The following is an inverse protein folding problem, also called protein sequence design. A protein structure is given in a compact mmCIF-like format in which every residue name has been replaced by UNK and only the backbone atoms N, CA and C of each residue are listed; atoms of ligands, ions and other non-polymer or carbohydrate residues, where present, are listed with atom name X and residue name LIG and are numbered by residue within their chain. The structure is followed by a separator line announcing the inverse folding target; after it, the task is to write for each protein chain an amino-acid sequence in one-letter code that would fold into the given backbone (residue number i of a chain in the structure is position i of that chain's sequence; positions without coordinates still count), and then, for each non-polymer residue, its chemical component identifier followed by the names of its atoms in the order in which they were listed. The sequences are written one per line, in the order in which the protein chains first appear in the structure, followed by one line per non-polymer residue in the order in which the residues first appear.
data_IF_632045466018
#
_entry.id   IF_632045466018
#
_cell.length_a   1.000
_cell.length_b   1.000
_cell.length_c   1.000
_cell.angle_alpha   90.00
_cell.angle_beta   90.00
_cell.angle_gamma   90.00
#
_symmetry.space_group_name_H-M   'P 1'
#
loop_
_entity.id
_entity.type
_entity.pdbx_description
1 polymer ?
#
# COMPACT_ATOMS: atom_id res chain seq x y z
N UNK A 1 -20.41 -22.59 -5.33
CA UNK A 1 -19.70 -23.05 -3.85
C UNK A 1 -18.58 -21.91 -3.36
N UNK A 2 -18.32 -21.52 -2.48
CA UNK A 2 -17.23 -20.69 -1.88
C UNK A 2 -16.01 -21.46 -1.63
N UNK A 3 -15.25 -21.26 -2.80
CA UNK A 3 -13.44 -22.13 -2.20
C UNK A 3 -12.42 -20.97 -1.41
N UNK A 4 -12.56 -20.05 -1.60
CA UNK A 4 -11.90 -19.01 -0.71
C UNK A 4 -12.19 -17.98 -0.26
N UNK A 5 -12.14 -17.93 1.27
CA UNK A 5 -12.24 -16.44 2.01
C UNK A 5 -11.06 -15.76 1.72
N UNK A 6 -11.24 -14.46 1.55
CA UNK A 6 -9.57 -13.67 1.55
C UNK A 6 -9.72 -12.13 2.54
N UNK A 7 -8.75 -12.44 3.12
CA UNK A 7 -8.41 -11.35 4.33
C UNK A 7 -7.19 -10.37 3.71
N UNK A 8 -7.25 -9.55 2.40
CA UNK A 8 -6.27 -8.84 1.80
C UNK A 8 -5.58 -7.87 2.63
N UNK A 9 -6.28 -7.34 3.80
CA UNK A 9 -5.20 -6.34 4.51
C UNK A 9 -5.86 -6.42 5.62
N UNK A 10 -5.47 -5.85 6.64
CA UNK A 10 -4.96 -6.10 8.37
C UNK A 10 -6.69 -5.27 9.00
N UNK A 11 -7.17 -4.21 8.55
CA UNK A 11 -8.17 -3.48 8.73
C UNK A 11 -9.40 -4.13 8.36
N UNK A 12 -9.79 -4.97 7.24
CA UNK A 12 -10.74 -5.76 6.40
C UNK A 12 -10.85 -6.74 7.01
N UNK A 13 -10.81 -7.44 8.48
CA UNK A 13 -11.17 -8.57 8.68
C UNK A 13 -12.27 -9.03 9.41
N UNK A 14 -13.27 -7.74 9.75
CA UNK A 14 -14.38 -7.92 10.62
C UNK A 14 -15.53 -8.99 9.81
N UNK A 15 -15.33 -9.85 8.89
CA UNK A 15 -16.40 -10.24 8.37
C UNK A 15 -15.89 -11.88 8.54
N UNK A 16 -14.87 -11.85 8.30
CA UNK A 16 -14.19 -13.18 8.02
C UNK A 16 -14.71 -14.17 8.67
N UNK A 17 -14.12 -14.19 9.77
CA UNK A 17 -15.04 -15.57 10.68
C UNK A 17 -16.37 -15.88 10.08
N UNK A 18 -16.88 -14.62 10.11
CA UNK A 18 -18.84 -15.35 9.89
C UNK A 18 -19.30 -16.11 8.62
N UNK A 19 -18.16 -15.00 7.68
CA UNK A 19 -17.86 -15.91 6.29
C UNK A 19 -17.39 -17.15 6.51
N UNK A 20 -16.72 -17.75 7.47
CA UNK A 20 -16.09 -19.12 7.45
C UNK A 20 -16.87 -19.80 8.57
N UNK A 21 -17.92 -19.16 8.78
CA UNK A 21 -18.76 -19.81 9.82
C UNK A 21 -20.08 -20.36 8.54
N UNK A 22 -20.01 -19.60 7.54
CA UNK A 22 -21.07 -20.07 6.94
C UNK A 22 -20.73 -20.70 5.10
N UNK A 23 -19.43 -20.53 5.37
CA UNK A 23 -18.64 -21.23 4.12
C UNK A 23 -17.77 -22.47 4.83
N UNK A 24 -17.67 -23.39 5.86
CA UNK A 24 -17.00 -24.24 6.76
C UNK A 24 -16.21 -24.80 5.51
N UNK A 25 -16.44 -25.28 4.27
CA UNK A 25 -15.45 -26.01 3.53
C UNK A 25 -14.33 -24.95 2.77
N UNK A 26 -14.36 -23.63 2.92
CA UNK A 26 -13.66 -22.25 2.31
C UNK A 26 -12.67 -22.35 2.67
N UNK A 27 -11.20 -21.73 1.81
CA UNK A 27 -9.89 -21.53 2.77
C UNK A 27 -9.97 -20.12 3.28
N UNK A 28 -9.72 -19.52 4.17
CA UNK A 28 -9.15 -18.45 4.87
C UNK A 28 -7.85 -18.24 4.81
N UNK A 29 -7.66 -17.34 3.48
CA UNK A 29 -6.23 -17.05 3.12
C UNK A 29 -6.42 -15.20 3.52
N UNK A 30 -5.16 -15.05 4.12
CA UNK A 30 -4.88 -13.52 4.52
C UNK A 30 -3.29 -13.55 4.59
N UNK A 31 -3.40 -12.09 4.20
CA UNK A 31 -2.22 -10.69 5.04
C UNK A 31 -1.27 -11.42 6.01
N UNK A 32 -0.18 -11.18 5.89
CA UNK A 32 0.72 -11.54 7.08
C UNK A 32 0.43 -10.08 7.99
N UNK A 33 -0.15 -9.08 7.62
CA UNK A 33 -0.55 -7.86 8.56
C UNK A 33 -1.84 -8.62 10.20
N UNK A 34 -2.21 -9.55 9.81
CA UNK A 34 -2.41 -10.29 10.75
C UNK A 34 -2.17 -11.34 11.53
N UNK A 35 -0.91 -11.88 11.30
CA UNK A 35 -0.07 -13.05 11.96
C UNK A 35 0.04 -12.77 13.40
N UNK A 36 -0.02 -11.63 13.66
CA UNK A 36 -0.28 -11.67 15.44
C UNK A 36 -1.39 -11.51 16.02
N UNK A 37 -2.77 -11.66 15.28
CA UNK A 37 -4.24 -11.65 16.26
C UNK A 37 -4.64 -12.84 16.52
N UNK A 38 -3.87 -13.25 18.07
CA UNK A 38 -4.15 -14.51 18.17
C UNK A 38 -6.09 -15.00 18.61
N UNK A 39 -6.71 -13.96 18.24
CA UNK A 39 -7.98 -14.34 17.93
C UNK A 39 -8.77 -14.82 16.50
N UNK A 40 -7.41 -14.24 15.23
CA UNK A 40 -8.02 -14.53 13.77
C UNK A 40 -7.00 -15.80 13.40
N UNK A 41 -5.78 -15.59 13.83
CA UNK A 41 -4.28 -16.45 13.48
C UNK A 41 -5.13 -17.84 13.37
N UNK A 42 -5.41 -18.50 14.48
CA UNK A 42 -5.62 -19.70 14.81
C UNK A 42 -6.91 -20.15 13.54
N UNK A 43 -7.46 -19.58 12.83
CA UNK A 43 -8.74 -20.06 11.99
C UNK A 43 -7.44 -20.05 10.85
N UNK A 44 -6.62 -19.34 10.27
CA UNK A 44 -6.49 -18.82 9.06
C UNK A 44 -5.39 -20.03 8.22
N UNK A 45 -5.92 -20.75 7.42
CA UNK A 45 -5.13 -21.92 6.41
C UNK A 45 -3.84 -21.53 5.88
N UNK A 46 -3.48 -20.26 5.26
CA UNK A 46 -2.41 -19.57 4.77
C UNK A 46 -2.63 -18.35 4.84
N UNK A 47 -1.01 -17.93 4.44
CA UNK A 47 -1.09 -16.30 4.14
C UNK A 47 -0.09 -16.27 2.98
N UNK A 48 -0.48 -15.04 2.05
CA UNK A 48 0.37 -14.51 1.12
C UNK A 48 1.55 -14.24 1.26
N UNK A 49 2.73 -14.31 0.14
CA UNK A 49 3.98 -14.17 0.33
C UNK A 49 4.36 -13.56 -1.26
N UNK A 50 5.20 -12.55 -1.50
CA UNK A 50 5.78 -12.69 -2.99
C UNK A 50 6.59 -13.96 -3.31
N UNK A 51 6.50 -14.93 -2.69
CA UNK A 51 6.99 -16.33 -2.70
C UNK A 51 5.89 -16.93 -3.23
N UNK A 52 4.69 -17.12 -3.18
CA UNK A 52 3.46 -18.04 -3.11
C UNK A 52 2.68 -17.56 -1.43
N UNK A 53 1.55 -18.64 -1.12
CA UNK A 53 1.27 -19.23 -0.33
C UNK A 53 2.03 -19.64 0.69
N UNK A 54 2.21 -19.34 1.89
CA UNK A 54 2.78 -19.81 2.96
C UNK A 54 1.28 -20.47 4.03
N UNK A 55 1.83 -21.80 4.23
CA UNK A 55 0.81 -22.55 5.09
C UNK A 55 1.16 -21.85 6.40
N UNK A 56 0.04 -21.62 7.03
CA UNK A 56 0.11 -21.43 8.75
C UNK A 56 0.54 -22.25 9.53
N UNK A 57 1.41 -22.43 10.24
CA UNK A 57 1.55 -23.92 11.16
C UNK A 57 1.37 -23.55 12.31
N UNK A 58 0.06 -23.00 12.72
CA UNK A 58 -1.07 -22.79 13.96
C UNK A 58 -2.26 -22.92 13.04
N UNK A 59 -2.50 -22.86 12.43
CA UNK A 59 -3.66 -23.79 11.89
C UNK A 59 -4.09 -25.50 12.33
N UNK A 60 -5.13 -25.38 12.87
CA UNK A 60 -5.40 -26.80 13.19
C UNK A 60 -5.40 -28.04 11.71
N UNK A 61 -5.65 -27.40 10.63
CA UNK A 61 -5.74 -28.33 9.43
C UNK A 61 -4.76 -28.33 8.94
N UNK A 62 -3.76 -29.39 8.61
CA UNK A 62 -2.90 -29.27 7.56
C UNK A 62 -3.47 -29.39 6.33
N UNK A 63 -3.94 -28.24 5.12
CA UNK A 63 -4.41 -28.50 4.22
C UNK A 63 -3.61 -27.77 2.88
N UNK A 64 -3.00 -28.91 1.64
CA UNK A 64 -2.47 -28.30 0.32
C UNK A 64 -3.78 -27.18 -0.17
N UNK A 65 -3.60 -26.00 -0.18
CA UNK A 65 -3.90 -25.04 -0.95
C UNK A 65 -3.31 -24.63 -2.03
N UNK A 66 -4.34 -25.20 -3.79
CA UNK A 66 -4.51 -24.57 -4.27
C UNK A 66 -4.48 -23.21 -4.92
N UNK A 67 -4.14 -22.12 -4.80
CA UNK A 67 -4.61 -21.03 -5.61
C UNK A 67 -4.65 -20.74 -6.74
N UNK A 68 -5.95 -20.23 -7.79
CA UNK A 68 -6.49 -20.53 -9.19
C UNK A 68 -5.08 -19.29 -9.83
N UNK A 69 -3.76 -19.39 -9.62
CA UNK A 69 -3.30 -18.72 -10.25
C UNK A 69 -3.05 -18.40 -11.88
N UNK A 70 -3.91 -18.98 -12.70
CA UNK A 70 -4.27 -18.59 -13.88
C UNK A 70 -5.43 -17.65 -14.03
N UNK A 71 -6.02 -17.60 -12.94
CA UNK A 71 -7.18 -16.41 -13.19
C UNK A 71 -7.16 -15.13 -12.60
N UNK A 72 -6.06 -15.87 -11.53
CA UNK A 72 -5.98 -14.33 -10.34
C UNK A 72 -4.38 -14.78 -9.85
N UNK A 73 -3.63 -13.86 -9.93
CA UNK A 73 -2.13 -13.58 -9.64
C UNK A 73 -2.41 -12.34 -8.48
N UNK A 74 -1.78 -12.13 -7.59
CA UNK A 74 -1.74 -11.40 -6.67
C UNK A 74 -0.39 -10.85 -6.57
N UNK A 75 -0.54 -9.57 -6.00
CA UNK A 75 1.38 -9.14 -5.07
C UNK A 75 1.10 -8.18 -3.64
N UNK A 76 2.21 -8.77 -2.96
CA UNK A 76 2.12 -8.38 -1.32
C UNK A 76 2.81 -7.41 -1.66
N UNK A 77 1.91 -5.92 -1.09
CA UNK A 77 2.51 -4.36 -0.53
C UNK A 77 2.81 -4.86 0.64
N UNK A 78 4.48 -4.80 1.20
CA UNK A 78 4.21 -4.91 2.67
C UNK A 78 5.50 -4.03 3.19
N UNK A 79 5.85 -3.03 2.34
CA UNK A 79 6.86 -1.87 2.71
C UNK A 79 6.43 -1.29 3.74
N UNK A 80 4.88 -1.24 3.66
CA UNK A 80 4.07 -0.30 4.83
C UNK A 80 3.46 -1.29 5.86
N UNK A 81 3.96 -1.51 6.83
CA UNK A 81 3.34 -2.27 7.91
C UNK A 81 1.57 -1.88 8.22
N UNK A 82 1.50 -0.36 7.79
CA UNK A 82 0.02 0.22 8.29
C UNK A 82 -1.20 -0.74 7.38
N UNK A 83 -0.55 -0.79 6.42
CA UNK A 83 -0.87 -1.45 4.97
C UNK A 83 -1.20 -2.72 4.92
N UNK A 84 0.19 -3.24 5.27
CA UNK A 84 0.34 -4.70 4.33
C UNK A 84 -1.09 -5.25 3.85
N UNK A 85 -1.06 -5.57 2.45
CA UNK A 85 -1.91 -5.06 1.44
C UNK A 85 -1.42 -6.54 0.46
N UNK A 86 -2.33 -7.07 0.24
CA UNK A 86 -2.39 -7.95 -0.92
C UNK A 86 -3.32 -7.80 -1.79
N UNK A 87 -2.58 -7.33 -3.18
CA UNK A 87 -3.85 -6.90 -4.32
C UNK A 87 -3.36 -7.94 -5.40
N UNK A 88 -4.90 -8.31 -5.78
CA UNK A 88 -5.06 -9.20 -6.76
C UNK A 88 -5.29 -8.71 -7.89
N UNK A 89 -4.94 -9.43 -9.42
CA UNK A 89 -5.61 -8.68 -10.45
C UNK A 89 -6.27 -10.07 -11.26
N UNK A 90 -7.47 -9.92 -11.34
CA UNK A 90 -8.22 -10.82 -12.01
C UNK A 90 -7.99 -10.95 -13.67
N UNK A 91 -7.50 -11.48 -14.14
CA UNK A 91 -6.98 -11.42 -15.90
C UNK A 91 -8.27 -11.57 -16.63
N UNK A 92 -9.00 -12.42 -16.41
CA UNK A 92 -10.16 -12.57 -17.13
C UNK A 92 -10.78 -11.15 -17.68
N UNK A 93 -11.02 -10.19 -16.58
CA UNK A 93 -11.74 -8.91 -16.28
C UNK A 93 -11.43 -7.87 -16.19
N UNK A 94 -9.64 -8.42 -16.67
CA UNK A 94 -8.60 -6.99 -16.11
C UNK A 94 -8.82 -5.87 -15.04
N UNK A 95 -9.16 -6.60 -13.83
CA UNK A 95 -9.31 -6.32 -13.22
C UNK A 95 -8.66 -5.91 -11.95
N UNK A 96 -8.39 -5.19 -11.16
CA UNK A 96 -6.93 -4.83 -10.14
C UNK A 96 -7.92 -4.55 -8.82
N UNK A 97 -8.18 -5.46 -8.06
CA UNK A 97 -8.75 -5.59 -6.93
C UNK A 97 -7.52 -5.20 -5.54
N UNK A 98 -7.78 -4.14 -5.20
CA UNK A 98 -6.40 -3.74 -3.48
C UNK A 98 -7.97 -3.20 -2.60
N UNK A 99 -7.24 -2.64 -1.55
CA UNK A 99 -7.81 -2.09 -0.65
C UNK A 99 -7.43 -0.39 -0.30
N UNK A 100 -6.53 -0.43 0.45
CA UNK A 100 -6.16 0.89 1.51
C UNK A 100 -4.85 1.51 0.30
N UNK A 101 -4.81 1.10 -0.62
CA UNK A 101 -3.82 1.74 -1.19
C UNK A 101 -4.83 2.61 -2.57
N UNK A 102 -5.81 2.41 -2.62
CA UNK A 102 -6.66 3.87 -3.17
C UNK A 102 -7.86 3.86 -2.68
N UNK A 103 -7.98 5.24 -2.92
CA UNK A 103 -9.64 5.35 -2.61
C UNK A 103 -10.24 6.06 -3.83
N UNK A 104 -11.76 6.11 -3.47
CA UNK A 104 -12.42 6.55 -4.81
C UNK A 104 -13.43 7.33 -4.35
N UNK A 105 -13.39 8.51 -4.05
CA UNK A 105 -14.39 9.10 -2.96
C UNK A 105 -14.79 10.58 -4.11
N UNK A 106 -14.64 10.62 -5.25
CA UNK A 106 -14.71 11.68 -6.13
C UNK A 106 -16.30 12.15 -6.10
N UNK A 107 -16.73 13.49 -6.06
CA UNK A 107 -18.06 13.98 -6.32
C UNK A 107 -18.35 14.52 -7.44
N UNK A 108 -17.10 14.48 -8.38
CA UNK A 108 -17.42 14.95 -9.78
C UNK A 108 -18.43 13.64 -10.86
N UNK A 109 -19.41 14.51 -11.40
CA UNK A 109 -20.18 13.84 -12.84
C UNK A 109 -21.34 13.49 -12.31
N UNK A 110 -22.17 12.74 -12.84
CA UNK A 110 -23.43 11.98 -12.76
C UNK A 110 -23.49 11.13 -11.38
N UNK A 111 -22.63 10.66 -11.47
CA UNK A 111 -22.19 9.36 -10.33
C UNK A 111 -21.78 10.02 -9.14
N UNK A 112 -22.52 10.61 -8.31
CA UNK A 112 -22.75 11.08 -7.18
C UNK A 112 -21.95 10.12 -6.14
N UNK A 113 -20.90 10.00 -5.88
CA UNK A 113 -19.94 9.10 -5.27
C UNK A 113 -19.91 9.83 -3.68
N UNK A 114 -21.38 9.06 -2.60
CA UNK A 114 -21.49 9.44 -1.46
C UNK A 114 -20.19 9.13 -0.59
N UNK A 115 -19.61 10.13 -0.27
CA UNK A 115 -19.16 9.76 1.60
C UNK A 115 -20.09 10.05 2.36
N UNK A 116 -20.35 9.17 3.09
CA UNK A 116 -21.82 8.73 3.65
C UNK A 116 -21.30 9.77 5.19
N UNK A 117 -22.21 10.77 5.35
CA UNK A 117 -22.40 11.52 6.92
C UNK A 117 -21.37 12.43 6.40
N UNK A 118 -21.49 13.82 6.97
CA UNK A 118 -20.55 15.06 6.79
C UNK A 118 -19.29 14.98 7.51
N UNK A 119 -19.17 14.46 8.56
CA UNK A 119 -17.49 13.95 9.56
C UNK A 119 -16.64 13.49 8.00
N UNK A 120 -17.28 12.15 7.34
CA UNK A 120 -16.17 11.74 6.50
C UNK A 120 -16.09 12.75 5.60
N UNK A 121 -17.25 13.47 4.84
CA UNK A 121 -16.87 14.94 3.43
C UNK A 121 -15.95 15.75 4.02
N UNK A 122 -16.00 15.89 5.28
CA UNK A 122 -15.22 17.54 6.17
C UNK A 122 -13.97 17.16 6.18
N UNK A 123 -13.56 15.65 6.50
CA UNK A 123 -11.94 14.91 6.84
C UNK A 123 -11.67 14.50 5.20
N UNK A 124 -12.66 14.03 4.49
CA UNK A 124 -11.96 13.93 2.90
C UNK A 124 -11.84 15.85 2.13
N UNK A 125 -12.54 16.44 2.87
CA UNK A 125 -12.32 17.91 2.19
C UNK A 125 -10.53 18.13 2.92
N UNK A 126 -10.71 18.21 4.31
CA UNK A 126 -9.33 18.63 4.58
C UNK A 126 -7.86 17.53 4.20
N UNK A 127 -8.01 16.61 4.08
CA UNK A 127 -6.96 15.47 3.24
C UNK A 127 -7.08 15.64 2.02
N UNK A 128 -7.62 16.46 1.13
CA UNK A 128 -7.73 16.23 -0.05
C UNK A 128 -7.72 14.77 -0.92
N UNK A 129 -9.15 14.45 -0.24
CA UNK A 129 -9.32 12.68 -0.57
C UNK A 129 -10.37 12.65 -1.67
N UNK A 130 -10.79 14.02 -2.17
CA UNK A 130 -12.15 13.72 -3.40
C UNK A 130 -11.76 13.38 -4.95
N UNK A 131 -10.57 12.38 -5.12
CA UNK A 131 -9.61 12.68 -6.12
C UNK A 131 -9.97 10.91 -6.50
N UNK A 132 -9.80 10.69 -8.11
CA UNK A 132 -10.34 9.31 -8.05
C UNK A 132 -8.74 8.41 -8.07
N UNK A 133 -9.12 7.03 -7.72
CA UNK A 133 -7.82 6.24 -7.40
C UNK A 133 -7.20 7.07 -6.52
N UNK A 134 -7.17 7.45 -5.41
CA UNK A 134 -6.00 8.15 -4.55
C UNK A 134 -6.00 7.96 -3.27
N UNK A 135 -4.69 8.20 -2.71
CA UNK A 135 -5.12 8.25 -1.05
C UNK A 135 -4.81 9.66 -0.73
N UNK A 136 -5.62 9.34 0.95
CA UNK A 136 -5.16 10.60 1.81
C UNK A 136 -3.78 11.81 1.70
N UNK A 137 -3.90 12.76 2.26
CA UNK A 137 -2.60 13.61 2.34
C UNK A 137 -1.74 13.22 3.91
N UNK A 138 -2.88 12.19 4.38
CA UNK A 138 -2.45 11.58 6.06
C UNK A 138 -0.97 10.45 5.33
N UNK A 139 -1.42 9.76 4.86
CA UNK A 139 -0.74 8.85 3.75
C UNK A 139 0.67 9.36 3.49
N UNK A 140 1.49 9.99 3.27
CA UNK A 140 2.66 10.64 3.46
C UNK A 140 3.73 10.30 4.64
N UNK A 141 2.69 10.29 5.96
CA UNK A 141 3.63 9.74 6.90
C UNK A 141 4.49 8.26 6.67
N UNK A 142 3.42 7.51 6.37
CA UNK A 142 3.48 5.78 6.57
C UNK A 142 4.44 5.57 5.29
N UNK A 143 4.54 6.54 4.27
CA UNK A 143 4.97 6.05 2.91
C UNK A 143 6.90 6.38 2.97
N UNK A 144 6.79 7.57 3.72
CA UNK A 144 8.24 8.62 3.85
C UNK A 144 8.88 7.48 4.88
N UNK A 145 8.57 6.69 6.04
CA UNK A 145 9.32 6.02 6.87
C UNK A 145 10.70 4.88 5.67
N UNK A 146 9.53 4.30 5.31
CA UNK A 146 10.42 3.60 4.36
C UNK A 146 10.36 3.90 2.73
N UNK A 147 10.42 4.95 2.55
CA UNK A 147 10.52 5.69 0.86
C UNK A 147 10.85 4.87 -0.31
N UNK A 148 12.00 4.59 -0.43
CA UNK A 148 12.90 3.52 -1.06
C UNK A 148 12.43 2.13 -1.43
N UNK A 149 11.99 1.29 -0.46
CA UNK A 149 11.32 0.23 -0.62
C UNK A 149 9.88 0.57 -0.32
N UNK A 150 9.20 1.32 -0.51
CA UNK A 150 7.65 1.56 -0.65
C UNK A 150 7.84 2.27 -2.60
N UNK A 151 8.43 2.75 -2.88
CA UNK A 151 9.27 2.73 -4.32
C UNK A 151 8.84 1.75 -5.15
N UNK A 152 9.72 0.64 -4.49
CA UNK A 152 9.77 -0.37 -5.36
C UNK A 152 8.97 -1.55 -5.05
N UNK A 153 8.26 -1.22 -4.12
CA UNK A 153 6.75 -1.91 -4.43
C UNK A 153 5.72 -1.33 -5.60
N UNK A 154 5.73 0.02 -5.42
CA UNK A 154 4.80 0.95 -6.57
C UNK A 154 5.42 0.60 -7.91
N UNK A 155 6.75 0.68 -8.30
CA UNK A 155 6.99 0.27 -9.17
C UNK A 155 6.86 -1.15 -10.03
N UNK A 156 7.16 -2.48 -8.47
CA UNK A 156 6.46 -3.79 -8.80
C UNK A 156 5.13 -3.70 -9.20
N UNK A 157 4.41 -3.07 -8.24
CA UNK A 157 2.82 -2.83 -8.93
C UNK A 157 2.41 -2.46 -10.15
N UNK A 158 3.31 -1.07 -10.41
CA UNK A 158 2.94 -0.56 -12.27
C UNK A 158 3.23 -1.72 -13.24
N UNK A 159 4.58 -2.32 -12.86
CA UNK A 159 4.96 -2.94 -13.87
C UNK A 159 4.49 -4.26 -14.19
N UNK A 160 3.97 -4.83 -13.16
CA UNK A 160 3.40 -6.15 -13.50
C UNK A 160 1.54 -5.61 -14.05
N UNK A 161 1.46 -4.90 -13.71
CA UNK A 161 -0.17 -5.02 -13.80
C UNK A 161 -0.17 -3.61 -14.77
N UNK A 162 0.34 -3.69 -16.07
CA UNK A 162 0.57 -2.33 -16.58
C UNK A 162 -1.24 -2.13 -17.49
N UNK A 163 -2.15 -2.97 -17.59
CA UNK A 163 -3.04 -3.32 -18.33
C UNK A 163 -4.22 -3.51 -17.59
N UNK A 164 -4.55 -3.01 -16.33
CA UNK A 164 -5.77 -3.09 -15.46
C UNK A 164 -6.76 -2.11 -16.29
N UNK A 165 -8.11 -2.63 -16.40
CA UNK A 165 -8.90 -1.50 -17.15
C UNK A 165 -9.70 -1.03 -15.59
N UNK A 166 -10.19 -2.25 -15.03
CA UNK A 166 -11.13 -1.56 -14.08
C UNK A 166 -10.27 -1.87 -12.56
N UNK A 167 -10.60 -1.05 -12.05
CA UNK A 167 -10.06 -0.81 -10.35
C UNK A 167 -11.29 -0.69 -9.28
N UNK A 168 -10.99 -1.71 -8.51
CA UNK A 168 -11.94 -2.17 -7.74
C UNK A 168 -11.21 -2.25 -5.95
N UNK A 169 -11.99 -1.44 -4.89
CA UNK A 169 -11.09 -0.61 -3.80
C UNK A 169 -12.03 -0.98 -2.51
N UNK A 170 -11.56 -1.35 -1.39
CA UNK A 170 -12.66 -1.18 -0.19
C UNK A 170 -13.72 0.05 0.42
N UNK A 171 -12.79 1.27 -0.56
CA UNK A 171 -12.98 2.40 -0.55
C UNK A 171 -13.49 3.34 -1.36
N UNK A 172 -15.08 3.46 -0.92
CA UNK A 172 -15.63 4.38 -2.40
C UNK A 172 -16.64 3.29 -3.57
N UNK A 173 -16.21 4.12 -4.90
CA UNK A 173 -17.23 3.17 -6.00
C UNK A 173 -15.81 2.25 -6.47
N UNK A 174 -16.79 1.88 -7.48
CA UNK A 174 -15.69 1.13 -8.28
C UNK A 174 -15.47 1.64 -9.40
N UNK A 175 -14.32 1.60 -9.87
CA UNK A 175 -13.89 2.46 -11.40
C UNK A 175 -13.96 1.73 -12.54
N UNK A 176 -14.89 1.58 -13.35
CA UNK A 176 -15.33 0.55 -14.41
C UNK A 176 -14.69 0.38 -15.49
N UNK A 177 -13.67 1.50 -15.78
CA UNK A 177 -12.83 1.80 -17.08
C UNK A 177 -11.13 2.57 -16.54
N UNK A 178 -10.27 2.36 -17.30
CA UNK A 178 -9.36 3.48 -17.33
C UNK A 178 -8.63 3.23 -16.30
N UNK A 179 -8.86 2.31 -15.33
CA UNK A 179 -7.84 2.18 -13.75
C UNK A 179 -6.51 2.52 -13.93
N UNK A 180 -6.29 1.56 -14.49
CA UNK A 180 -4.57 1.89 -14.84
C UNK A 180 -3.67 3.58 -14.90
N UNK A 181 -4.66 4.02 -16.01
CA UNK A 181 -4.10 5.27 -15.58
C UNK A 181 -4.70 6.21 -14.72
N UNK A 182 -5.94 5.95 -13.73
CA UNK A 182 -6.44 6.64 -12.89
C UNK A 182 -5.58 6.58 -11.47
N UNK A 183 -5.38 5.22 -11.39
CA UNK A 183 -4.11 4.52 -10.43
C UNK A 183 -3.24 5.20 -10.64
N UNK A 184 -2.06 5.68 -11.45
CA UNK A 184 -1.04 5.93 -11.63
C UNK A 184 -1.54 8.06 -11.71
N UNK A 185 -2.42 8.52 -12.04
CA UNK A 185 -2.68 10.12 -12.04
C UNK A 185 -2.85 9.74 -10.36
N UNK A 186 -3.52 9.22 -9.51
CA UNK A 186 -3.95 9.88 -7.91
C UNK A 186 -3.10 9.01 -7.26
N UNK A 187 -2.47 7.66 -6.90
CA UNK A 187 -2.25 7.24 -5.91
C UNK A 187 -0.88 7.03 -6.30
N UNK A 188 -0.19 6.75 -7.56
CA UNK A 188 0.98 6.47 -7.68
C UNK A 188 2.01 7.83 -8.41
N UNK A 189 1.04 9.40 -8.70
CA UNK A 189 2.01 10.21 -8.74
C UNK A 189 1.72 11.11 -7.40
N UNK A 190 1.15 10.80 -6.38
CA UNK A 190 1.35 11.13 -5.40
C UNK A 190 2.50 10.79 -4.75
N UNK A 191 2.32 9.63 -4.31
CA UNK A 191 3.47 9.15 -3.92
C UNK A 191 5.45 9.13 -4.71
N UNK A 192 5.27 9.11 -5.99
CA UNK A 192 6.47 9.83 -6.58
C UNK A 192 6.85 11.48 -6.57
N UNK A 193 5.66 12.52 -6.02
CA UNK A 193 6.03 13.32 -6.06
C UNK A 193 6.74 13.37 -4.26
N UNK A 194 5.82 12.81 -3.40
CA UNK A 194 6.29 12.73 -2.20
C UNK A 194 7.89 12.07 -2.35
N UNK A 195 8.37 11.12 -2.78
CA UNK A 195 9.68 10.42 -2.97
C UNK A 195 10.25 11.40 -3.58
N UNK A 196 10.31 12.02 -4.87
CA UNK A 196 10.97 13.26 -5.67
C UNK A 196 11.21 14.15 -4.07
N UNK A 197 10.42 15.11 -3.31
CA UNK A 197 10.76 15.98 -2.23
C UNK A 197 11.54 15.36 -1.63
N UNK A 198 11.52 14.10 -1.10
CA UNK A 198 12.14 13.42 -0.07
C UNK A 198 13.89 13.25 -0.30
N UNK A 199 14.06 12.73 -1.77
CA UNK A 199 15.57 12.98 -2.81
C UNK A 199 15.81 14.06 -2.41
N UNK A 200 15.11 15.15 -3.33
CA UNK A 200 15.44 16.66 -2.92
C UNK A 200 16.44 16.82 -2.01
N UNK A 201 15.35 16.98 -1.13
CA UNK A 201 15.44 17.58 0.97
C UNK A 201 16.84 16.64 1.42
N UNK A 202 17.00 15.51 1.03
CA UNK A 202 18.35 14.49 1.70
C UNK A 202 19.57 15.42 0.92
N UNK A 203 19.40 15.23 -0.83
CA UNK A 203 20.32 16.06 -1.58
C UNK A 203 20.49 17.40 -0.77
N UNK A 204 19.98 18.28 -0.63
CA UNK A 204 20.05 19.65 -0.20
C UNK A 204 20.63 19.76 1.33
N UNK A 205 20.29 18.98 2.59
CA UNK A 205 20.94 19.00 3.73
C UNK A 205 22.64 18.06 3.62
N UNK A 206 22.64 16.99 2.52
CA UNK A 206 24.10 16.49 2.20
C UNK A 206 24.93 18.01 1.89
N UNK A 207 24.68 18.43 0.52
CA UNK A 207 25.16 19.66 0.25
C UNK A 207 25.57 20.81 1.72
N UNK A 208 24.81 20.77 2.54
CA UNK A 208 25.00 21.95 3.59
C UNK A 208 25.99 21.64 4.20
N UNK A 209 25.84 20.29 5.00
CA UNK A 209 26.76 19.55 6.20
C UNK A 209 28.54 19.32 5.19
N UNK A 210 28.27 19.10 3.92
CA UNK A 210 29.91 18.70 3.25
C UNK A 210 30.00 20.48 3.15
N UNK A 211 29.77 21.10 3.02
CA UNK A 211 29.99 22.89 3.24
C UNK A 211 30.43 23.51 4.37
N UNK A 212 29.33 23.27 4.56
CA UNK A 212 29.78 23.61 6.86
C UNK A 212 30.68 22.64 7.30
N UNK A 213 31.14 21.53 7.01
CA UNK A 213 32.27 20.98 7.09
C UNK A 213 33.91 21.53 6.52
N UNK A 214 33.25 21.54 5.26
CA UNK A 214 34.58 22.42 5.11
C UNK A 214 35.01 23.74 5.47
N UNK A 215 34.03 24.61 5.85
CA UNK A 215 33.87 26.15 6.29
C UNK A 215 34.61 25.86 7.73
N UNK A 216 34.29 24.81 8.61
CA UNK A 216 34.46 24.48 9.69
C UNK A 216 36.48 23.82 9.73
N UNK A 217 36.50 22.96 9.30
CA UNK A 217 37.81 22.95 8.74
C UNK A 217 38.57 23.47 8.14
N UNK A 218 38.14 24.38 7.55
CA UNK A 218 38.95 25.61 6.09
C UNK A 218 39.13 26.75 8.13
N UNK A 219 38.14 26.92 8.46
CA UNK A 219 38.59 27.69 9.70
C UNK A 219 40.05 27.30 10.70
N UNK A 220 39.74 26.15 11.32
CA UNK A 220 40.64 25.47 11.97
C UNK A 220 42.20 25.52 11.38
N UNK A 221 41.97 25.15 10.22
CA UNK A 221 43.55 24.82 9.65
C UNK A 221 44.58 26.46 9.13
N UNK A 222 42.87 27.50 9.47
CA UNK A 222 43.84 28.56 8.90
C UNK A 222 44.62 29.24 10.81
N UNK A 223 43.22 29.12 11.82
CA UNK A 223 44.03 29.05 13.17
C UNK A 223 45.45 28.67 13.30
N UNK A 224 45.60 27.27 12.95
CA UNK A 224 46.49 27.04 12.93
C UNK A 224 48.05 27.00 12.63
N UNK A 225 47.92 27.66 11.64
CA UNK A 225 48.68 27.98 10.56
C UNK A 225 49.27 29.40 10.98
N UNK A 226 48.44 30.15 11.97
CA UNK A 226 48.48 31.85 12.61
C UNK A 226 49.83 31.63 13.91
N UNK A 227 49.57 30.19 14.49
CA UNK A 227 49.99 29.85 16.15
C UNK A 227 51.55 29.15 16.03
N UNK A 228 51.84 28.90 14.62
CA UNK A 228 53.05 28.18 14.14
C UNK A 228 54.75 29.89 13.78
N UNK A 229 53.78 30.29 13.83
CA UNK A 229 55.15 31.62 13.28
C UNK A 229 55.36 32.63 13.69
N UNK A 230 55.42 32.42 15.86
CA UNK A 230 55.94 33.47 16.81
C UNK A 230 56.85 32.73 16.95
#
# INVERSE_FOLDING_TARGET
EVKYIVVPNKHHTFWALAFLKEYPNSYLIATQGVKYDDRFNKYIDAYFTNNGLSNNTNCLMDKSIEWPYNEISYYCFYSVEMLYEVIFYHKPSSTLILTDLAFNYSELGEQVIRAEGYLLRFYLWLTDGYHQACVTKPYKYFFRKKIDLVKNDFDQLMSRYENFNRLIMAHGTVIPYDGYHLFKLGTYQFFMDLYNKEKQTKHKSSIIKKFGFVIIVGVSIFIISKVVRS
#
